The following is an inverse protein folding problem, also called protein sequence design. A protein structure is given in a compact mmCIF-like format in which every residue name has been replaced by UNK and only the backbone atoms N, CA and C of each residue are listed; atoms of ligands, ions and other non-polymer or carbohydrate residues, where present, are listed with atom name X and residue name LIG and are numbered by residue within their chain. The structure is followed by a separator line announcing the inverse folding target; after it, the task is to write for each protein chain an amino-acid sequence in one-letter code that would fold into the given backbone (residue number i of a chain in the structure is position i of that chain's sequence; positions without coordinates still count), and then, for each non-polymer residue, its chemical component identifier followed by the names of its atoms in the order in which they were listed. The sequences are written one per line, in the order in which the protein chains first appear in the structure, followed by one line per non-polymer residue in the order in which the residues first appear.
data_IF_800446031589
#
_entry.id   IF_800446031589
#
_cell.length_a   1.000
_cell.length_b   1.000
_cell.length_c   1.000
_cell.angle_alpha   90.00
_cell.angle_beta   90.00
_cell.angle_gamma   90.00
#
_symmetry.space_group_name_H-M   'P 1'
#
loop_
_entity.id
_entity.type
_entity.pdbx_description
1 polymer ?
#
# COMPACT_ATOMS: atom_id res chain seq x y z
N UNK A 1 -1.26 3.33 -25.35
CA UNK A 1 -0.11 2.30 -24.62
C UNK A 1 0.56 3.04 -23.88
N UNK A 2 -0.05 3.01 -22.29
CA UNK A 2 1.37 3.57 -21.58
C UNK A 2 2.51 3.39 -21.58
N UNK A 3 4.12 4.27 -21.92
CA UNK A 3 5.65 3.85 -21.51
C UNK A 3 5.44 3.36 -20.15
N UNK A 4 6.90 3.10 -20.11
CA UNK A 4 7.29 2.64 -18.70
C UNK A 4 7.87 4.04 -18.32
N UNK A 5 8.17 4.22 -16.91
CA UNK A 5 8.54 5.13 -16.47
C UNK A 5 9.78 4.66 -15.62
N UNK A 6 10.86 4.97 -15.27
CA UNK A 6 12.39 4.84 -14.95
C UNK A 6 12.57 5.88 -13.41
N UNK A 7 12.83 5.56 -12.35
CA UNK A 7 13.16 6.58 -11.93
C UNK A 7 14.49 6.27 -11.38
N UNK A 8 15.38 7.49 -10.83
CA UNK A 8 16.95 6.26 -10.28
C UNK A 8 17.35 7.26 -9.33
N UNK A 9 17.42 6.79 -8.06
CA UNK A 9 18.25 7.56 -6.88
C UNK A 9 19.68 7.29 -6.27
N UNK A 10 19.92 8.13 -5.69
CA UNK A 10 21.10 8.09 -5.15
C UNK A 10 20.90 8.67 -3.81
N UNK A 11 21.53 8.15 -2.67
CA UNK A 11 21.32 8.74 -1.30
C UNK A 11 22.74 8.21 -0.64
N UNK A 12 23.51 10.17 -0.13
CA UNK A 12 24.60 9.26 0.62
C UNK A 12 24.74 9.44 1.62
N UNK A 13 24.92 8.78 3.12
CA UNK A 13 25.19 8.99 4.25
C UNK A 13 26.37 8.48 4.72
N UNK A 14 26.87 8.60 6.28
CA UNK A 14 28.32 8.70 6.57
C UNK A 14 28.49 7.38 6.93
N UNK A 15 27.66 6.49 6.59
CA UNK A 15 28.19 4.71 6.71
C UNK A 15 28.16 4.34 5.22
N UNK A 16 27.97 4.94 4.00
CA UNK A 16 28.01 4.91 2.85
C UNK A 16 26.72 4.68 2.13
N UNK A 17 26.74 5.10 0.79
CA UNK A 17 25.93 5.48 0.16
C UNK A 17 25.05 4.41 -1.05
N UNK A 18 23.60 4.64 -0.91
CA UNK A 18 22.23 3.68 -1.58
C UNK A 18 22.01 3.87 -2.98
N UNK A 19 22.00 3.20 -4.00
CA UNK A 19 21.90 3.41 -5.46
C UNK A 19 20.13 2.71 -5.10
N UNK A 20 18.97 3.25 -6.14
CA UNK A 20 17.78 2.51 -6.29
C UNK A 20 17.75 3.27 -8.18
N UNK A 21 17.02 1.43 -8.26
CA UNK A 21 15.88 2.03 -9.55
C UNK A 21 14.74 1.53 -9.32
N UNK A 22 13.76 2.35 -9.75
CA UNK A 22 12.14 1.95 -9.71
C UNK A 22 11.83 2.02 -11.48
N UNK A 23 10.75 1.12 -11.18
CA UNK A 23 10.64 0.97 -12.92
C UNK A 23 8.89 0.49 -12.74
N UNK A 24 7.57 1.64 -13.06
CA UNK A 24 6.73 1.10 -13.29
C UNK A 24 6.06 1.26 -15.02
N UNK A 25 5.51 0.51 -14.89
CA UNK A 25 4.98 0.03 -16.15
C UNK A 25 3.35 -0.14 -16.00
N UNK A 26 2.53 0.86 -16.83
CA UNK A 26 1.16 0.15 -16.65
C UNK A 26 0.49 -0.03 -17.86
N UNK A 27 -0.57 -1.21 -17.86
CA UNK A 27 -0.99 -2.29 -19.21
C UNK A 27 -2.91 -1.84 -18.56
N UNK A 28 -3.10 -1.47 -19.68
CA UNK A 28 -4.27 -0.82 -19.20
C UNK A 28 -4.85 -0.37 -17.86
N UNK A 29 -5.72 -1.70 -17.11
CA UNK A 29 -6.02 -1.29 -15.74
C UNK A 29 -5.44 -1.74 -14.53
N UNK A 30 -4.02 -2.70 -15.22
CA UNK A 30 -3.09 -3.15 -14.32
C UNK A 30 -1.70 -2.36 -14.72
N UNK A 31 -1.38 -1.78 -13.42
CA UNK A 31 0.21 -1.27 -13.75
C UNK A 31 0.71 -2.05 -12.26
N UNK A 32 2.46 -2.58 -13.15
CA UNK A 32 3.38 -3.06 -12.69
C UNK A 32 4.49 -1.97 -12.05
N UNK A 33 4.53 -2.06 -10.57
CA UNK A 33 6.07 -1.47 -10.04
C UNK A 33 7.15 -2.36 -9.69
N UNK A 34 8.09 -2.57 -9.94
CA UNK A 34 9.49 -2.93 -9.15
C UNK A 34 10.55 -1.68 -8.97
N UNK A 35 10.66 -2.31 -7.61
CA UNK A 35 11.96 -1.24 -7.14
C UNK A 35 13.10 -2.23 -6.38
N UNK A 36 14.48 -1.65 -6.37
CA UNK A 36 15.53 -1.98 -6.16
C UNK A 36 16.62 -1.38 -5.38
N UNK A 37 17.11 -1.25 -4.36
CA UNK A 37 17.95 -0.45 -4.13
C UNK A 37 19.08 -1.13 -3.55
N UNK A 38 20.28 -1.05 -3.35
CA UNK A 38 21.67 -1.28 -3.47
C UNK A 38 21.81 -0.84 -1.99
N UNK A 39 22.04 -1.07 -1.08
CA UNK A 39 22.80 -0.60 0.16
C UNK A 39 24.02 -0.33 -0.09
N UNK A 40 24.85 0.68 0.48
CA UNK A 40 26.57 0.99 0.19
C UNK A 40 27.63 0.89 1.16
N UNK A 41 26.68 0.44 3.00
CA UNK A 41 26.59 0.43 3.94
C UNK A 41 26.98 -1.25 3.71
N UNK A 42 28.31 -1.22 5.11
CA UNK A 42 29.28 -2.77 5.05
C UNK A 42 28.15 -3.55 6.00
N UNK A 43 27.77 -4.64 5.38
CA UNK A 43 26.53 -5.74 6.15
C UNK A 43 25.21 -5.23 6.11
N UNK A 44 24.65 -4.38 5.28
CA UNK A 44 23.33 -4.30 4.74
C UNK A 44 23.43 -4.85 3.90
N UNK A 45 21.75 -5.32 3.90
CA UNK A 45 21.09 -6.30 2.37
C UNK A 45 20.63 -5.49 1.89
N UNK A 46 20.33 -5.54 0.53
CA UNK A 46 19.69 -4.92 -0.88
C UNK A 46 18.12 -4.91 -0.78
N UNK A 47 17.36 -4.10 -0.47
CA UNK A 47 15.88 -3.97 -0.78
C UNK A 47 15.32 -4.18 -1.99
N UNK A 48 14.74 -5.03 -2.59
CA UNK A 48 13.53 -4.90 -3.61
C UNK A 48 12.20 -5.19 -2.90
N UNK A 49 11.27 -4.28 -4.00
CA UNK A 49 9.82 -4.70 -3.68
C UNK A 49 9.14 -5.04 -5.63
N UNK A 50 8.16 -5.60 -5.27
CA UNK A 50 7.37 -5.48 -6.45
C UNK A 50 5.81 -5.70 -6.29
N UNK A 51 5.13 -4.81 -6.53
CA UNK A 51 3.80 -4.42 -6.65
C UNK A 51 3.02 -4.07 -7.60
N UNK A 52 1.60 -4.65 -7.62
CA UNK A 52 0.58 -5.15 -9.05
C UNK A 52 -0.41 -3.91 -8.30
N UNK A 53 -1.30 -2.91 -9.08
CA UNK A 53 -2.12 -2.31 -8.57
C UNK A 53 -2.81 -2.31 -10.15
N UNK A 54 -3.86 -3.13 -9.57
CA UNK A 54 -5.33 -3.04 -10.66
C UNK A 54 -6.43 -1.99 -10.05
N UNK A 55 -6.81 -1.45 -11.06
CA UNK A 55 -7.86 -0.30 -10.53
C UNK A 55 -8.85 -0.57 -12.01
N UNK A 56 -9.81 -0.40 -11.99
CA UNK A 56 -10.55 -0.49 -12.76
C UNK A 56 -12.38 -0.75 -12.58
N UNK A 57 -12.91 0.56 -13.74
CA UNK A 57 -14.11 0.83 -12.76
C UNK A 57 -14.50 1.01 -11.49
N UNK A 58 -15.19 -0.16 -10.64
CA UNK A 58 -15.53 0.34 -8.97
C UNK A 58 -14.16 -0.98 -8.17
N UNK A 59 -13.74 -1.44 -9.07
CA UNK A 59 -12.70 -2.28 -8.22
C UNK A 59 -11.21 -2.12 -7.88
N UNK A 60 -10.63 -2.06 -7.14
CA UNK A 60 -9.27 -1.79 -6.92
C UNK A 60 -8.97 -2.85 -6.56
N UNK A 61 -7.30 -3.54 -6.59
CA UNK A 61 -6.83 -4.58 -6.16
C UNK A 61 -5.06 -4.34 -6.06
N UNK A 62 -4.61 -3.74 -4.95
CA UNK A 62 -3.12 -4.10 -4.81
C UNK A 62 -2.20 -5.33 -4.43
N UNK A 63 -1.67 -6.07 -4.59
CA UNK A 63 -0.59 -7.36 -4.45
C UNK A 63 1.02 -6.78 -4.52
N UNK A 64 1.74 -6.96 -3.37
CA UNK A 64 2.87 -6.40 -3.10
C UNK A 64 3.64 -7.49 -2.46
N UNK A 65 5.08 -7.23 -2.76
CA UNK A 65 5.73 -8.19 -1.69
C UNK A 65 7.19 -7.54 -2.36
N UNK A 66 8.27 -7.88 -1.13
CA UNK A 66 9.37 -7.63 -0.92
C UNK A 66 10.66 -8.67 -1.00
N UNK A 67 11.92 -8.41 -0.41
CA UNK A 67 12.92 -8.80 0.01
C UNK A 67 12.79 -10.12 0.89
N UNK A 68 12.01 -9.25 2.01
CA UNK A 68 11.98 -10.26 3.45
C UNK A 68 10.75 -11.24 3.36
N UNK A 69 10.17 -11.29 2.36
CA UNK A 69 9.54 -12.39 1.68
C UNK A 69 8.14 -12.00 2.12
N UNK A 70 7.67 -10.90 2.92
CA UNK A 70 6.50 -10.49 3.36
C UNK A 70 5.92 -9.96 2.40
N UNK A 71 4.27 -9.98 2.08
CA UNK A 71 3.53 -9.64 1.51
C UNK A 71 2.11 -9.05 1.60
N UNK A 72 1.67 -8.12 0.79
CA UNK A 72 0.12 -7.51 1.19
C UNK A 72 -0.70 -7.96 0.36
N UNK A 73 -1.79 -7.71 0.39
CA UNK A 73 -2.90 -7.66 -0.82
C UNK A 73 -4.21 -6.85 0.20
N UNK A 74 -4.85 -5.72 -0.89
CA UNK A 74 -5.95 -5.42 -0.29
C UNK A 74 -6.64 -5.19 -1.66
N UNK A 75 -8.03 -5.42 -1.41
CA UNK A 75 -9.19 -5.35 -2.28
C UNK A 75 -9.73 -3.91 -2.09
N UNK A 76 -10.33 -3.36 -3.08
CA UNK A 76 -11.44 -2.42 -2.83
C UNK A 76 -12.57 -2.34 -3.54
N UNK A 77 -13.66 -2.10 -3.22
CA UNK A 77 -14.93 -2.17 -4.32
C UNK A 77 -16.14 -1.18 -3.76
N UNK A 78 -15.58 -0.34 -4.93
CA UNK A 78 -16.80 0.96 -4.94
C UNK A 78 -18.48 1.03 -5.21
N UNK A 79 -19.35 0.41 -4.15
CA UNK A 79 -20.73 0.25 -4.74
C UNK A 79 -21.22 1.29 -5.21
N UNK A 80 -20.73 2.15 -6.01
CA UNK A 80 -21.94 3.39 -5.75
C UNK A 80 -22.21 4.30 -4.55
N UNK A 81 -22.82 5.09 -4.93
CA UNK A 81 -23.69 5.95 -3.78
C UNK A 81 -22.87 6.47 -2.77
N UNK A 82 -21.61 6.46 -3.09
CA UNK A 82 -20.41 6.82 -1.63
C UNK A 82 -20.46 5.75 -1.29
N UNK A 83 -20.70 4.24 -0.93
CA UNK A 83 -20.64 3.50 -0.37
C UNK A 83 -19.00 2.48 -1.10
N UNK A 84 -18.27 1.74 0.01
CA UNK A 84 -17.11 1.24 -0.47
C UNK A 84 -17.02 0.42 0.77
N UNK A 85 -16.61 -0.71 0.04
CA UNK A 85 -16.14 -1.85 0.63
C UNK A 85 -14.54 -1.99 0.67
N UNK A 86 -13.67 -2.41 1.57
CA UNK A 86 -12.24 -3.12 1.92
C UNK A 86 -11.77 -4.09 2.65
N UNK A 87 -11.12 -4.81 1.94
CA UNK A 87 -10.58 -5.99 2.73
C UNK A 87 -9.18 -6.12 2.48
N UNK A 88 -7.64 -6.18 3.47
CA UNK A 88 -6.86 -6.52 3.30
C UNK A 88 -6.45 -7.17 4.22
N UNK A 89 -4.87 -7.67 3.86
CA UNK A 89 -4.11 -8.42 4.68
C UNK A 89 -2.64 -8.30 4.35
N UNK A 90 -1.36 -8.04 5.04
CA UNK A 90 -0.10 -7.20 5.27
C UNK A 90 0.23 -8.21 5.83
N UNK A 91 1.68 -8.05 6.25
CA UNK A 91 2.92 -8.86 6.92
C UNK A 91 2.75 -10.38 6.77
N UNK A 92 2.58 -10.47 5.45
CA UNK A 92 2.36 -12.03 5.39
C UNK A 92 1.32 -12.12 5.87
N UNK A 93 0.00 -12.23 5.86
CA UNK A 93 -1.21 -12.06 6.23
C UNK A 93 -1.16 -12.10 8.05
N UNK A 94 -0.15 -11.95 9.11
CA UNK A 94 -0.30 -11.76 10.46
C UNK A 94 -1.41 -10.58 10.34
N UNK A 95 -1.42 -9.66 9.83
CA UNK A 95 -2.28 -8.74 9.92
C UNK A 95 -3.76 -8.61 8.69
N UNK A 96 -4.46 -8.56 9.35
CA UNK A 96 -6.04 -8.81 8.67
C UNK A 96 -6.57 -7.01 8.87
N UNK A 97 -7.49 -6.70 7.63
CA UNK A 97 -8.45 -5.93 8.11
C UNK A 97 -9.61 -5.78 6.95
N UNK A 98 -10.74 -5.71 7.59
CA UNK A 98 -11.82 -5.16 6.58
C UNK A 98 -12.76 -4.01 7.53
N UNK A 99 -13.33 -3.32 5.86
CA UNK A 99 -14.31 -2.19 6.61
C UNK A 99 -14.96 -1.46 5.47
N UNK A 100 -15.65 -0.83 5.85
CA UNK A 100 -16.66 -0.57 4.93
C UNK A 100 -17.10 1.51 5.22
N UNK A 101 -16.60 2.41 3.88
CA UNK A 101 -16.79 3.54 4.27
C UNK A 101 -18.21 4.28 3.53
N UNK A 102 -18.73 5.28 3.50
CA UNK A 102 -19.35 6.11 3.40
C UNK A 102 -19.73 6.92 2.93
N UNK A 103 -19.68 7.93 2.17
CA UNK A 103 -19.83 9.21 1.77
C UNK A 103 -21.21 9.69 2.09
N UNK A 104 -21.14 10.78 3.13
CA UNK A 104 -22.42 11.16 3.35
C UNK A 104 -22.69 12.43 2.56
N UNK A 105 -22.12 13.01 1.98
CA UNK A 105 -21.97 14.23 1.04
C UNK A 105 -21.30 15.61 2.03
N UNK A 106 -21.62 16.86 1.23
CA UNK A 106 -20.96 17.60 2.13
C UNK A 106 -19.69 17.76 2.65
N UNK A 107 -18.26 17.00 2.04
CA UNK A 107 -17.60 16.64 3.30
C UNK A 107 -17.66 16.10 4.28
N UNK A 108 -18.90 15.35 4.93
CA UNK A 108 -19.04 13.96 5.72
C UNK A 108 -18.63 13.05 5.19
N UNK A 109 -18.09 11.85 5.78
CA UNK A 109 -17.72 10.84 5.99
C UNK A 109 -17.74 9.64 7.00
N UNK A 110 -18.30 8.55 6.67
CA UNK A 110 -18.52 7.39 7.75
C UNK A 110 -17.38 6.59 7.72
N UNK A 111 -17.04 5.52 8.60
CA UNK A 111 -16.44 4.47 8.77
C UNK A 111 -16.49 3.94 9.56
N UNK A 112 -16.41 2.53 9.11
CA UNK A 112 -16.71 1.27 10.12
C UNK A 112 -15.40 0.31 9.66
N UNK A 113 -14.44 -0.56 10.28
CA UNK A 113 -13.48 -1.13 10.07
C UNK A 113 -13.25 -2.24 11.34
N UNK A 114 -12.60 -3.32 11.02
CA UNK A 114 -12.23 -4.32 11.87
C UNK A 114 -10.42 -4.43 11.39
N UNK A 115 -10.11 -4.33 12.28
CA UNK A 115 -8.48 -4.93 11.68
C UNK A 115 -7.78 -5.88 13.27
N UNK A 116 -7.05 -6.91 12.74
CA UNK A 116 -6.16 -7.60 13.37
C UNK A 116 -4.87 -7.60 13.24
N UNK A 117 -4.55 -6.29 13.78
CA UNK A 117 -3.48 -5.44 13.96
C UNK A 117 -2.41 -5.74 15.20
N UNK A 118 -1.39 -6.62 14.80
CA UNK A 118 -0.78 -7.07 15.88
C UNK A 118 0.17 -5.98 16.13
N UNK A 119 0.79 -5.41 15.09
CA UNK A 119 2.24 -4.44 15.08
C UNK A 119 1.47 -3.28 15.79
N UNK A 120 2.25 -3.05 16.63
CA UNK A 120 2.51 -1.22 17.16
C UNK A 120 3.78 -0.58 16.15
N UNK A 121 3.90 -1.28 15.07
CA UNK A 121 4.97 -0.92 14.45
C UNK A 121 4.40 0.02 12.93
N UNK A 122 4.63 1.44 13.08
CA UNK A 122 4.41 2.41 12.56
C UNK A 122 5.49 2.28 11.13
N UNK A 123 5.95 0.92 10.90
CA UNK A 123 7.02 1.25 9.72
C UNK A 123 6.63 1.70 8.90
N UNK A 124 6.84 3.34 8.53
CA UNK A 124 7.16 3.14 6.83
C UNK A 124 7.65 2.73 5.73
N UNK A 125 7.67 1.26 5.73
CA UNK A 125 7.98 0.41 4.90
C UNK A 125 6.86 -0.55 4.41
N UNK A 126 5.23 -0.14 4.69
CA UNK A 126 4.24 -1.33 4.75
C UNK A 126 4.02 -0.51 3.11
N UNK A 127 4.46 -1.25 2.46
CA UNK A 127 3.44 -0.93 1.45
C UNK A 127 2.29 -1.46 0.44
N UNK A 128 1.32 -0.73 1.03
CA UNK A 128 -0.05 -0.61 0.61
C UNK A 128 -1.30 0.01 1.45
N UNK A 129 -1.21 -0.64 2.63
CA UNK A 129 -1.93 -0.50 3.33
C UNK A 129 -2.37 0.82 4.79
N UNK A 130 -3.53 0.85 4.05
CA UNK A 130 -3.88 2.02 5.43
C UNK A 130 -4.37 1.28 7.01
N UNK A 131 -3.26 2.04 7.44
CA UNK A 131 -3.23 1.73 9.06
C UNK A 131 -4.54 1.95 9.48
N UNK A 132 -5.09 0.86 9.84
CA UNK A 132 -6.58 0.56 10.73
C UNK A 132 -5.86 0.08 12.23
N UNK A 133 -6.75 1.10 13.23
CA UNK A 133 -6.41 0.81 14.96
C UNK A 133 -6.61 -1.04 14.78
N UNK A 134 -6.04 -1.69 15.57
CA UNK A 134 -6.58 -2.80 16.41
C UNK A 134 -7.90 -2.76 17.06
N UNK A 135 -8.70 -3.65 16.55
CA UNK A 135 -10.19 -3.91 17.19
C UNK A 135 -11.02 -3.47 16.20
N UNK A 136 -11.74 -2.66 16.72
CA UNK A 136 -13.24 -2.20 15.81
C UNK A 136 -13.27 -0.65 15.88
N UNK A 137 -13.00 0.29 15.04
CA UNK A 137 -13.52 1.24 14.34
C UNK A 137 -14.63 1.77 13.93
N UNK A 138 -14.84 3.12 14.55
CA UNK A 138 -16.06 3.30 13.96
C UNK A 138 -16.04 5.10 14.00
N UNK A 139 -15.82 5.78 13.02
CA UNK A 139 -15.02 7.26 12.83
C UNK A 139 -15.79 8.18 11.72
N UNK A 140 -16.36 8.89 12.37
CA UNK A 140 -17.40 10.35 11.55
C UNK A 140 -16.50 11.36 11.47
N UNK A 141 -15.89 11.70 10.15
CA UNK A 141 -14.99 13.16 9.48
C UNK A 141 -15.96 13.77 8.81
N UNK A 142 -15.20 15.03 9.36
CA UNK A 142 -15.89 16.02 8.58
C UNK A 142 -14.49 16.84 7.62
N UNK A 143 -14.80 17.71 6.60
CA UNK A 143 -13.89 18.25 5.65
C UNK A 143 -14.42 19.69 5.21
N UNK A 144 -13.78 20.66 5.69
CA UNK A 144 -14.64 22.02 5.32
C UNK A 144 -14.01 22.56 4.84
#
# INVERSE_FOLDING_TARGET
MGGATVALGYAKNDNGGSTGIEVSYPMGALTTTASYVQEGATGAENNWDVKFVYAADAVGLTVATDESQDWNVDVSYEMGNGLSLFVGADDGGEDTYAGVSYDLGGGASLLASYANDNSNNDDDDDVGAKDYKEGMTFQLSFAF
#
